data_IF_607541385050
#
_entry.id   IF_607541385050
#
_cell.length_a   1.000
_cell.length_b   1.000
_cell.length_c   1.000
_cell.angle_alpha   90.00
_cell.angle_beta   90.00
_cell.angle_gamma   90.00
#
_symmetry.space_group_name_H-M   'P 1'
#
loop_
_entity.id
_entity.type
_entity.pdbx_description
1 polymer ?
#
# COMPACT_ATOMS: atom_id res chain seq x y z
N UNK A 1 4.66 -1.89 22.65
CA UNK A 1 4.64 -0.50 22.00
C UNK A 1 5.44 0.39 21.50
N UNK A 2 6.47 0.56 20.38
CA UNK A 2 7.66 1.38 20.85
C UNK A 2 7.14 3.00 20.39
N UNK A 3 7.83 3.59 20.97
CA UNK A 3 7.74 5.06 21.15
C UNK A 3 7.63 5.83 20.04
N UNK A 4 8.11 5.55 19.29
CA UNK A 4 7.87 5.95 17.84
C UNK A 4 7.06 5.55 16.66
N UNK A 5 7.13 4.40 16.39
CA UNK A 5 6.24 3.43 15.56
C UNK A 5 5.09 4.32 15.04
N UNK A 6 5.02 4.68 14.00
CA UNK A 6 3.55 5.08 12.98
C UNK A 6 3.31 4.07 12.15
N UNK A 7 1.98 3.96 12.05
CA UNK A 7 1.23 3.12 11.06
C UNK A 7 0.96 4.12 9.78
N UNK A 8 1.39 5.64 10.09
CA UNK A 8 0.85 6.18 8.76
C UNK A 8 2.46 6.04 7.90
N UNK A 9 1.65 5.87 6.81
CA UNK A 9 2.36 5.74 5.10
C UNK A 9 1.76 6.62 4.18
N UNK A 10 2.47 7.10 3.51
CA UNK A 10 2.14 8.13 1.76
C UNK A 10 1.82 7.16 1.56
N UNK A 11 1.12 7.02 0.38
CA UNK A 11 0.84 6.27 -0.59
C UNK A 11 1.00 7.24 -1.94
N UNK A 12 1.81 7.02 -2.93
CA UNK A 12 2.63 7.74 -3.81
C UNK A 12 1.97 7.63 -4.98
N UNK A 13 1.59 6.17 -5.53
CA UNK A 13 0.94 6.12 -6.09
C UNK A 13 -0.11 4.72 -6.33
N UNK A 14 -1.28 4.66 -6.84
CA UNK A 14 -2.38 2.98 -6.87
C UNK A 14 -2.70 3.68 -8.16
N UNK A 15 -2.61 2.84 -8.90
CA UNK A 15 -3.08 2.81 -10.24
C UNK A 15 -3.51 0.96 -10.86
N UNK A 16 -4.45 1.04 -11.50
CA UNK A 16 -4.91 -0.19 -12.43
C UNK A 16 -4.25 0.28 -13.90
N UNK A 17 -3.64 -1.12 -15.00
CA UNK A 17 -3.69 -0.93 -15.77
C UNK A 17 -4.49 -2.25 -16.47
N UNK A 18 -4.39 -2.19 -18.04
CA UNK A 18 -4.78 -3.65 -18.33
C UNK A 18 -3.88 -3.75 -19.35
N UNK A 19 -3.18 -4.74 -19.74
CA UNK A 19 -2.31 -5.70 -21.00
C UNK A 19 -2.67 -5.61 -21.85
N UNK A 20 -2.26 -5.87 -23.10
CA UNK A 20 -3.12 -6.45 -24.20
C UNK A 20 -3.38 -8.03 -23.61
N UNK A 21 -3.08 -8.77 -23.36
CA UNK A 21 -3.16 -10.48 -22.84
C UNK A 21 -4.24 -10.05 -21.84
N UNK A 22 -4.77 -8.76 -21.26
CA UNK A 22 -5.91 -9.09 -20.89
C UNK A 22 -5.91 -8.92 -19.08
N UNK A 23 -4.54 -9.23 -18.86
CA UNK A 23 -4.10 -9.15 -17.24
C UNK A 23 -4.64 -7.52 -16.78
N UNK A 24 -4.97 -8.02 -15.56
CA UNK A 24 -5.12 -6.87 -14.68
C UNK A 24 -3.83 -6.21 -13.99
N UNK A 25 -3.32 -5.32 -14.20
CA UNK A 25 -2.00 -4.83 -13.47
C UNK A 25 -2.47 -3.28 -12.41
N UNK A 26 -1.83 -4.04 -11.21
CA UNK A 26 -2.20 -2.63 -10.18
C UNK A 26 -0.65 -2.41 -9.73
N UNK A 27 -0.40 -1.41 -10.18
CA UNK A 27 0.98 -0.77 -9.34
C UNK A 27 0.59 0.27 -8.17
N UNK A 28 1.02 -0.26 -6.84
CA UNK A 28 1.52 0.55 -5.62
C UNK A 28 2.40 1.11 -4.99
N UNK A 29 2.74 2.08 -5.10
CA UNK A 29 4.38 2.56 -4.39
C UNK A 29 3.60 3.69 -3.55
N UNK A 30 4.96 2.87 -2.38
CA UNK A 30 4.39 4.53 -1.02
C UNK A 30 6.02 4.86 -0.43
N UNK A 31 6.12 5.68 0.46
CA UNK A 31 7.40 5.79 1.48
C UNK A 31 7.71 4.44 2.03
N UNK A 32 6.79 3.85 2.50
CA UNK A 32 7.25 2.34 3.27
C UNK A 32 5.56 1.75 3.20
N UNK A 33 5.56 0.31 3.02
CA UNK A 33 4.41 -0.46 3.50
C UNK A 33 4.17 -1.14 4.92
N UNK A 34 2.74 -1.01 5.82
CA UNK A 34 2.69 -1.63 6.64
C UNK A 34 2.15 -3.26 6.08
N UNK A 35 2.67 -4.16 7.21
CA UNK A 35 2.00 -5.76 6.82
C UNK A 35 0.66 -5.92 6.27
N UNK A 36 0.57 -6.67 5.13
CA UNK A 36 -0.11 -6.55 3.90
C UNK A 36 -0.83 -5.56 3.69
N UNK A 37 -0.47 -4.56 3.79
CA UNK A 37 -1.24 -3.11 3.19
C UNK A 37 -1.49 -3.38 2.06
N UNK A 38 -0.12 -3.52 0.76
CA UNK A 38 -0.50 -3.63 -0.46
C UNK A 38 -2.07 -4.42 -0.93
N UNK A 39 -1.84 -5.88 0.07
CA UNK A 39 -2.58 -6.87 -0.51
C UNK A 39 -4.29 -6.30 0.08
N UNK A 40 -4.19 -5.53 1.19
CA UNK A 40 -5.69 -5.27 1.43
C UNK A 40 -6.24 -4.40 0.70
N UNK A 41 -5.14 -3.22 0.27
CA UNK A 41 -5.79 -2.36 -0.67
C UNK A 41 -6.12 -2.69 -2.09
N UNK A 42 -5.29 -3.41 -2.87
CA UNK A 42 -5.37 -4.75 -3.62
C UNK A 42 -7.28 -5.14 -3.42
N UNK A 43 -7.12 -6.10 -2.54
CA UNK A 43 -8.29 -6.37 -2.30
C UNK A 43 -9.84 -5.96 -2.27
N UNK A 44 -9.65 -4.33 -1.13
CA UNK A 44 -10.48 -3.82 -0.80
C UNK A 44 -11.52 -3.20 -2.19
N UNK A 45 -10.16 -2.73 -3.26
CA UNK A 45 -10.42 -2.48 -4.87
C UNK A 45 -10.94 -3.10 -5.71
N UNK A 46 -10.72 -4.86 -5.65
CA UNK A 46 -11.72 -5.80 -6.12
C UNK A 46 -12.97 -5.40 -5.30
N UNK A 47 -12.93 -5.94 -4.27
CA UNK A 47 -14.34 -5.77 -3.79
C UNK A 47 -15.22 -4.52 -4.69
N UNK A 48 -14.97 -3.65 -4.39
CA UNK A 48 -15.48 -2.03 -5.24
C UNK A 48 -15.81 -2.43 -6.84
N UNK A 49 -14.58 -3.20 -7.46
CA UNK A 49 -14.29 -3.30 -9.19
C UNK A 49 -15.57 -4.85 -9.46
N UNK A 50 -16.20 -5.48 -8.16
CA UNK A 50 -16.59 -6.53 -8.74
C UNK A 50 -18.48 -6.20 -7.84
N UNK A 51 -18.58 -4.92 -7.63
CA UNK A 51 -19.65 -4.19 -6.75
C UNK A 51 -20.31 -4.61 -5.56
N UNK A 52 -18.91 -5.43 -4.89
CA UNK A 52 -20.12 -6.02 -3.41
C UNK A 52 -19.54 -4.45 -2.60
N UNK A 53 -19.23 -3.42 -3.13
CA UNK A 53 -19.04 -2.39 -2.03
C UNK A 53 -18.71 -1.27 -3.01
N UNK A 54 -19.82 0.11 -2.79
CA UNK A 54 -19.43 1.34 -3.37
C UNK A 54 -18.25 1.62 -3.28
N UNK A 55 -17.34 2.36 -4.37
CA UNK A 55 -16.51 3.26 -4.01
C UNK A 55 -16.79 3.74 -2.51
N UNK A 56 -17.32 4.66 -2.25
CA UNK A 56 -17.13 5.15 -1.20
C UNK A 56 -16.93 4.85 0.24
N UNK A 57 -17.17 3.27 0.30
CA UNK A 57 -16.86 2.34 1.28
C UNK A 57 -15.35 2.55 1.54
N UNK A 58 -14.83 2.67 0.80
CA UNK A 58 -13.05 2.98 0.68
C UNK A 58 -12.99 3.96 1.40
N UNK A 59 -12.94 4.90 1.43
CA UNK A 59 -13.24 6.21 2.25
C UNK A 59 -13.07 5.98 3.64
N UNK A 60 -14.80 5.57 3.58
CA UNK A 60 -15.02 5.62 5.03
C UNK A 60 -14.07 4.70 5.81
N UNK A 61 -13.54 3.41 5.15
CA UNK A 61 -13.09 2.14 5.57
C UNK A 61 -11.31 2.68 6.07
N UNK A 62 -11.07 3.62 5.55
CA UNK A 62 -9.63 4.18 5.69
C UNK A 62 -9.76 5.32 6.49
N UNK A 63 -10.72 6.01 6.51
CA UNK A 63 -11.07 6.96 7.89
C UNK A 63 -11.80 6.34 8.89
N UNK A 64 -12.58 5.29 9.13
CA UNK A 64 -12.18 4.89 10.68
C UNK A 64 -10.94 4.29 11.50
N UNK A 65 -9.85 4.58 10.86
CA UNK A 65 -8.57 4.27 11.15
C UNK A 65 -8.77 2.84 12.45
N UNK A 66 -9.07 1.82 12.17
CA UNK A 66 -9.41 0.93 12.89
C UNK A 66 -9.14 -0.40 11.51
N UNK A 67 -8.53 -1.76 12.54
CA UNK A 67 -8.67 -2.62 11.03
C UNK A 67 -9.68 -3.72 11.01
N UNK A 68 -10.55 -3.80 9.97
CA UNK A 68 -11.41 -4.05 9.49
C UNK A 68 -11.53 -5.48 8.85
N UNK A 69 -12.34 -6.69 9.72
CA UNK A 69 -12.16 -7.43 9.12
C UNK A 69 -13.38 -7.62 7.74
N UNK A 70 -13.72 -6.30 7.20
CA UNK A 70 -14.49 -6.40 5.97
C UNK A 70 -13.51 -6.72 4.95
N UNK A 71 -12.03 -6.13 5.00
CA UNK A 71 -11.35 -6.75 3.89
C UNK A 71 -11.02 -7.92 3.47
N UNK A 72 -11.43 -8.42 2.41
CA UNK A 72 -10.71 -9.66 2.18
C UNK A 72 -9.67 -9.39 1.48
N UNK A 73 -8.35 -10.25 2.23
CA UNK A 73 -6.56 -9.67 1.95
C UNK A 73 -6.67 -10.21 0.42
N UNK A 74 -6.18 -10.15 -0.59
CA UNK A 74 -5.54 -10.67 -2.04
C UNK A 74 -4.75 -11.66 -1.54
N UNK A 75 -4.49 -13.04 -2.67
CA UNK A 75 -3.10 -13.84 -2.29
C UNK A 75 -2.44 -13.03 -2.78
N UNK A 76 -1.36 -13.81 -1.93
CA UNK A 76 0.29 -13.50 -2.03
C UNK A 76 0.76 -13.92 -3.78
N UNK A 77 0.40 -14.35 -4.22
CA UNK A 77 1.22 -15.31 -5.10
C UNK A 77 1.11 -13.93 -6.68
N UNK A 78 0.13 -12.84 -6.39
CA UNK A 78 -0.04 -12.30 -7.26
C UNK A 78 1.34 -10.81 -7.28
N UNK A 79 1.14 -10.69 -5.63
CA UNK A 79 2.39 -9.65 -5.43
C UNK A 79 3.89 -10.05 -5.79
N UNK A 80 4.69 -9.07 -6.58
CA UNK A 80 5.75 -8.42 -6.92
C UNK A 80 6.33 -7.50 -6.46
N UNK A 81 7.61 -7.47 -5.91
CA UNK A 81 8.28 -6.07 -5.86
C UNK A 81 9.10 -5.89 -6.80
N UNK A 82 8.54 -5.04 -7.76
CA UNK A 82 9.28 -4.12 -8.82
C UNK A 82 10.59 -3.22 -9.05
N UNK A 83 10.53 -2.61 -7.79
CA UNK A 83 11.83 -1.45 -7.96
C UNK A 83 11.30 -1.16 -6.31
N UNK A 84 12.98 -0.33 -6.37
CA UNK A 84 13.34 0.44 -4.71
C UNK A 84 14.33 1.35 -5.61
N UNK A 85 13.70 2.47 -5.50
CA UNK A 85 14.48 3.99 -5.50
C UNK A 85 14.96 4.63 -4.44
N UNK A 86 16.58 4.55 -4.49
CA UNK A 86 17.50 5.27 -3.65
C UNK A 86 17.69 6.87 -4.18
N UNK A 87 17.89 8.00 -3.42
CA UNK A 87 18.27 8.49 -3.31
C UNK A 87 19.76 8.56 -4.07
N UNK A 88 20.53 9.83 -4.67
CA UNK A 88 22.01 9.86 -5.08
C UNK A 88 22.86 9.69 -3.35
N UNK A 89 24.25 9.30 -3.38
CA UNK A 89 24.94 8.20 -3.31
C UNK A 89 25.11 9.36 -1.75
N UNK A 90 25.18 10.37 -2.31
CA UNK A 90 25.93 11.97 -1.06
C UNK A 90 24.64 11.94 -0.08
N UNK A 91 23.22 11.69 -0.80
CA UNK A 91 22.10 12.08 0.70
C UNK A 91 21.23 10.70 0.82
N UNK A 92 22.40 9.22 0.59
CA UNK A 92 22.20 8.33 1.50
C UNK A 92 21.94 8.03 3.10
N UNK A 93 23.11 9.16 3.35
CA UNK A 93 23.48 9.01 4.80
C UNK A 93 21.88 10.16 5.59
N UNK A 94 21.37 10.79 5.17
CA UNK A 94 20.36 11.32 5.06
C UNK A 94 19.16 11.10 5.10
N UNK A 95 18.93 9.67 4.41
CA UNK A 95 18.03 9.37 3.65
C UNK A 95 17.73 8.09 4.90
N UNK A 96 18.83 7.78 5.54
CA UNK A 96 19.02 6.33 5.87
C UNK A 96 18.65 7.19 7.66
N UNK A 97 19.21 8.20 7.90
CA UNK A 97 18.24 8.80 9.81
C UNK A 97 16.74 9.34 9.22
N UNK A 98 16.43 9.94 8.40
CA UNK A 98 14.97 10.16 8.42
C UNK A 98 14.00 8.43 8.51
N UNK A 99 14.63 7.61 7.49
CA UNK A 99 13.76 6.00 7.73
C UNK A 99 14.25 5.74 9.26
N UNK A 100 14.79 5.63 9.99
CA UNK A 100 15.53 5.27 11.16
C UNK A 100 14.04 5.66 11.99
N UNK A 101 14.33 7.21 12.11
CA UNK A 101 13.59 7.58 13.03
C UNK A 101 12.00 7.37 12.56
N UNK A 102 11.45 6.79 11.61
CA UNK A 102 10.27 6.95 11.70
C UNK A 102 9.92 5.12 11.72
N UNK A 103 10.97 4.35 12.20
CA UNK A 103 10.52 2.76 12.36
C UNK A 103 10.77 2.17 13.61
N UNK A 104 11.67 3.27 14.54
CA UNK A 104 12.19 2.94 15.71
C UNK A 104 10.70 2.66 16.53
#
# INVERSE_FOLDING_TARGET
KRERATTIRTLIRCSFSRTDDGLVVATVEADAFCHSMVRSIVGALLDVGQGRHEPAWITRTAEALERTAAIQVAPALGLTLEEIVYPPDEDLPAQAERTRRRRA
#
